data_IF_537386658377
#
_entry.id   IF_537386658377
#
_cell.length_a   1.000
_cell.length_b   1.000
_cell.length_c   1.000
_cell.angle_alpha   90.00
_cell.angle_beta   90.00
_cell.angle_gamma   90.00
#
_symmetry.space_group_name_H-M   'P 1'
#
loop_
_entity.id
_entity.type
_entity.pdbx_description
1 polymer ?
#
# COMPACT_ATOMS: atom_id res chain seq x y z
N UNK A 1 -35.29 -33.92 -44.94
CA UNK A 1 -34.84 -32.15 -44.70
C UNK A 1 -35.52 -31.65 -43.27
N UNK A 2 -34.27 -31.11 -42.49
CA UNK A 2 -34.26 -29.89 -41.38
C UNK A 2 -35.90 -29.84 -40.46
N UNK A 3 -35.35 -30.09 -39.41
CA UNK A 3 -34.89 -29.59 -38.27
C UNK A 3 -34.47 -29.80 -36.68
N UNK A 4 -33.69 -29.16 -36.25
CA UNK A 4 -33.15 -29.55 -34.75
C UNK A 4 -33.79 -28.99 -33.70
N UNK A 5 -34.32 -29.93 -32.46
CA UNK A 5 -35.03 -29.88 -31.44
C UNK A 5 -33.82 -28.93 -30.75
N UNK A 6 -34.33 -28.20 -29.81
CA UNK A 6 -33.64 -26.70 -29.02
C UNK A 6 -32.86 -27.70 -28.01
N UNK A 7 -32.06 -27.06 -28.33
CA UNK A 7 -31.09 -27.48 -27.25
C UNK A 7 -31.25 -25.66 -26.63
N UNK A 8 -31.16 -25.95 -25.40
CA UNK A 8 -31.13 -24.17 -24.43
C UNK A 8 -29.52 -23.62 -24.54
N UNK A 9 -30.10 -22.35 -24.74
CA UNK A 9 -29.00 -21.44 -24.42
C UNK A 9 -28.25 -21.62 -23.06
N UNK A 10 -27.12 -21.36 -23.04
CA UNK A 10 -25.91 -20.34 -22.31
C UNK A 10 -24.56 -20.25 -23.38
N UNK A 11 -24.54 -18.93 -23.60
CA UNK A 11 -23.52 -18.24 -23.90
C UNK A 11 -23.30 -16.84 -23.80
N UNK A 12 -24.35 -16.58 -22.69
CA UNK A 12 -23.99 -14.87 -22.42
C UNK A 12 -24.34 -14.82 -20.74
N UNK A 13 -23.01 -14.88 -20.37
CA UNK A 13 -22.95 -14.77 -19.03
C UNK A 13 -21.40 -14.76 -17.91
N UNK A 14 -20.34 -14.34 -19.22
CA UNK A 14 -19.62 -13.76 -17.78
C UNK A 14 -18.19 -12.49 -18.48
N UNK A 15 -19.38 -11.40 -18.89
CA UNK A 15 -18.39 -10.46 -19.35
C UNK A 15 -18.10 -10.47 -17.78
N UNK A 16 -16.37 -10.42 -17.48
CA UNK A 16 -15.90 -10.45 -16.11
C UNK A 16 -16.45 -8.46 -16.18
N UNK A 17 -16.69 -8.77 -14.69
CA UNK A 17 -17.26 -7.58 -14.44
C UNK A 17 -15.93 -7.43 -13.93
N UNK A 18 -14.85 -6.11 -14.94
CA UNK A 18 -13.78 -5.36 -14.70
C UNK A 18 -13.92 -4.32 -13.56
N UNK A 19 -13.69 -4.76 -12.22
CA UNK A 19 -14.15 -4.29 -11.07
C UNK A 19 -13.25 -2.78 -11.62
N UNK A 20 -14.79 -1.92 -11.61
CA UNK A 20 -14.12 -0.65 -11.71
C UNK A 20 -13.65 0.08 -10.65
N UNK A 21 -12.15 0.15 -11.16
CA UNK A 21 -11.46 0.44 -10.26
C UNK A 21 -11.80 2.14 -10.05
N UNK A 22 -12.76 2.45 -9.31
CA UNK A 22 -12.89 3.62 -8.47
C UNK A 22 -11.56 3.97 -7.82
N UNK A 23 -11.31 5.46 -7.94
CA UNK A 23 -9.42 5.65 -7.45
C UNK A 23 -9.83 5.67 -5.88
N UNK A 24 -9.71 4.59 -5.35
CA UNK A 24 -9.69 4.62 -3.68
C UNK A 24 -8.21 5.50 -3.47
N UNK A 25 -9.19 6.96 -3.11
CA UNK A 25 -8.19 8.15 -2.43
C UNK A 25 -8.17 7.51 -0.80
N UNK A 26 -6.80 7.66 -0.37
CA UNK A 26 -5.70 6.96 0.63
C UNK A 26 -5.19 8.09 1.27
N UNK A 27 -5.99 8.68 2.19
CA UNK A 27 -5.07 9.72 3.24
C UNK A 27 -4.26 9.18 4.32
N UNK A 28 -3.21 9.23 4.56
CA UNK A 28 -2.63 8.86 5.38
C UNK A 28 -1.90 10.17 6.30
N UNK A 29 -2.51 9.84 7.48
CA UNK A 29 -1.93 11.49 8.75
C UNK A 29 -0.96 10.53 9.50
N UNK A 30 0.21 10.92 9.82
CA UNK A 30 1.47 10.48 10.50
C UNK A 30 1.34 11.95 11.49
N UNK A 31 1.04 11.74 12.81
CA UNK A 31 1.15 13.06 13.81
C UNK A 31 2.45 12.93 14.26
N UNK A 32 3.49 11.98 15.00
CA UNK A 32 4.85 12.43 15.06
C UNK A 32 5.47 11.03 14.57
N UNK A 33 6.85 11.26 13.73
CA UNK A 33 7.39 10.63 13.39
C UNK A 33 9.27 10.89 13.96
N UNK A 34 9.14 9.73 14.97
CA UNK A 34 10.46 9.45 15.62
C UNK A 34 11.68 8.50 15.12
N UNK A 35 12.76 9.60 14.92
CA UNK A 35 13.65 9.03 14.35
C UNK A 35 15.54 8.91 14.93
N UNK A 36 15.51 8.04 15.77
CA UNK A 36 17.22 8.32 16.21
C UNK A 36 18.58 8.06 15.79
N UNK A 37 19.22 8.60 15.10
CA UNK A 37 20.61 8.64 14.78
C UNK A 37 20.60 9.23 13.45
N UNK A 38 19.40 9.85 13.10
CA UNK A 38 19.39 10.54 11.55
C UNK A 38 19.49 11.76 12.29
N UNK A 39 20.35 12.76 11.00
CA UNK A 39 20.69 14.14 10.88
C UNK A 39 19.46 14.94 10.37
N UNK A 40 19.53 16.16 11.17
CA UNK A 40 18.33 16.84 10.88
C UNK A 40 18.07 17.14 9.09
N UNK A 41 18.92 17.50 8.63
CA UNK A 41 19.42 17.14 7.10
C UNK A 41 18.21 16.11 6.71
N UNK A 42 18.59 15.01 7.03
CA UNK A 42 17.99 13.86 6.32
C UNK A 42 16.24 13.56 6.44
N UNK A 43 15.66 14.63 7.20
CA UNK A 43 14.49 14.51 7.66
C UNK A 43 13.44 14.66 6.10
N UNK A 44 13.60 15.78 4.86
CA UNK A 44 12.99 16.31 3.99
C UNK A 44 13.47 14.42 3.42
N UNK A 45 14.39 14.34 3.08
CA UNK A 45 14.61 12.62 1.89
C UNK A 45 14.14 11.33 2.61
N UNK A 46 13.92 11.51 3.67
CA UNK A 46 13.24 10.26 4.54
C UNK A 46 11.94 10.24 4.43
N UNK A 47 11.29 11.80 4.48
CA UNK A 47 9.68 11.68 4.82
C UNK A 47 9.39 11.95 2.61
N UNK A 48 10.26 11.96 1.87
CA UNK A 48 9.88 11.79 0.47
C UNK A 48 10.40 10.29 0.11
N UNK A 49 11.12 9.76 0.77
CA UNK A 49 11.29 8.16 0.47
C UNK A 49 9.99 7.38 1.01
N UNK A 50 9.59 7.94 2.59
CA UNK A 50 8.43 6.87 3.06
C UNK A 50 6.80 6.97 1.85
N UNK A 51 6.67 8.19 2.23
CA UNK A 51 6.33 8.76 1.28
C UNK A 51 5.51 8.45 -0.69
N UNK A 52 6.65 7.73 -0.86
CA UNK A 52 7.17 7.16 -2.05
C UNK A 52 6.57 5.57 -1.81
N UNK A 53 7.11 5.09 -1.18
CA UNK A 53 7.13 3.72 -0.68
C UNK A 53 5.47 3.40 -0.53
N UNK A 54 5.09 4.19 0.24
CA UNK A 54 3.37 3.84 1.34
C UNK A 54 2.61 4.44 -0.09
N UNK A 55 2.57 4.92 -0.87
CA UNK A 55 2.36 5.24 -1.78
C UNK A 55 2.06 3.99 -3.05
N UNK A 56 3.24 3.33 -3.39
CA UNK A 56 3.31 1.99 -3.69
C UNK A 56 2.47 0.58 -2.77
N UNK A 57 2.93 0.71 -1.69
CA UNK A 57 2.27 -0.44 -0.70
C UNK A 57 0.73 -0.02 -1.07
N UNK A 58 0.26 0.89 -0.42
CA UNK A 58 -1.08 1.11 -0.58
C UNK A 58 -2.00 1.53 -1.61
N UNK A 59 -1.66 1.21 -2.92
CA UNK A 59 -2.14 1.05 -3.89
C UNK A 59 -2.13 -0.60 -4.65
N UNK A 60 -1.56 -1.29 -3.84
CA UNK A 60 -1.83 -2.87 -4.28
C UNK A 60 -2.90 -3.22 -3.96
N UNK A 61 -3.02 -3.93 -4.74
CA UNK A 61 -4.44 -4.28 -4.85
C UNK A 61 -5.05 -5.30 -3.53
N UNK A 62 -4.11 -5.20 -2.91
CA UNK A 62 -4.10 -6.59 -1.62
C UNK A 62 -4.54 -6.12 -0.36
N UNK A 63 -3.84 -4.64 -0.44
CA UNK A 63 -4.32 -3.52 0.54
C UNK A 63 -6.28 -3.34 0.89
N UNK A 64 -6.82 -4.42 1.84
CA UNK A 64 -7.86 -4.77 2.20
C UNK A 64 -8.56 -4.09 3.52
N UNK A 65 -8.03 -2.59 3.87
CA UNK A 65 -8.37 -1.83 4.71
C UNK A 65 -10.24 -2.07 5.14
N UNK A 66 -10.31 -1.57 6.59
CA UNK A 66 -11.40 -0.88 6.92
C UNK A 66 -11.53 0.80 6.23
N UNK A 67 -12.41 1.40 6.20
CA UNK A 67 -12.78 2.57 5.56
C UNK A 67 -12.04 3.76 6.16
N UNK A 68 -11.85 3.03 7.44
CA UNK A 68 -11.09 3.88 8.66
C UNK A 68 -10.38 3.10 9.22
N UNK A 69 -8.61 3.21 10.12
CA UNK A 69 -8.05 2.97 10.65
C UNK A 69 -6.98 3.85 10.96
N UNK A 70 -7.40 3.78 13.06
CA UNK A 70 -6.42 4.83 13.65
C UNK A 70 -5.84 3.56 14.65
N UNK A 71 -4.21 3.64 14.47
CA UNK A 71 -3.06 3.25 14.93
C UNK A 71 -2.49 4.26 16.34
N UNK A 72 -2.39 3.69 17.83
CA UNK A 72 -2.20 4.52 18.57
C UNK A 72 -0.35 5.20 18.43
N UNK A 73 0.23 3.48 18.19
CA UNK A 73 1.65 3.55 18.26
C UNK A 73 2.15 1.96 17.12
N UNK A 74 2.95 2.55 16.04
CA UNK A 74 3.51 1.96 15.13
C UNK A 74 5.21 2.08 15.80
N UNK A 75 5.14 0.43 16.76
CA UNK A 75 6.81 0.71 16.99
C UNK A 75 7.91 -0.38 15.39
N UNK A 76 8.52 1.03 14.52
CA UNK A 76 9.44 0.11 13.52
C UNK A 76 10.59 -0.65 14.18
N UNK A 77 11.10 -0.72 15.19
CA UNK A 77 12.19 -1.02 15.57
C UNK A 77 13.10 -0.97 15.15
N UNK A 78 14.45 -1.62 14.75
CA UNK A 78 16.05 -1.01 14.42
C UNK A 78 15.98 -1.51 12.95
N UNK A 79 17.07 -0.50 12.32
CA UNK A 79 17.26 -0.75 10.91
C UNK A 79 18.84 -0.48 10.91
N UNK A 80 19.38 -1.76 10.03
CA UNK A 80 20.87 -1.44 9.99
C UNK A 80 20.80 -0.70 8.39
N UNK A 81 21.38 0.11 8.15
CA UNK A 81 21.72 1.08 6.49
C UNK A 81 23.25 0.86 6.54
N UNK A 82 22.93 0.52 5.20
CA UNK A 82 24.23 0.86 4.39
C UNK A 82 24.52 1.85 4.14
N UNK A 83 25.99 2.59 4.26
CA UNK A 83 26.55 4.08 3.84
C UNK A 83 25.68 5.00 2.90
N UNK A 84 25.78 3.74 1.68
CA UNK A 84 25.25 4.54 0.13
C UNK A 84 23.83 4.59 0.17
N UNK A 85 23.37 5.33 -0.05
CA UNK A 85 21.39 5.68 0.19
C UNK A 85 20.75 5.30 1.84
N UNK A 86 21.61 5.63 2.17
CA UNK A 86 20.83 6.08 4.10
C UNK A 86 19.38 6.52 4.26
N UNK A 87 19.12 7.76 3.86
CA UNK A 87 17.96 8.62 3.69
C UNK A 87 16.89 7.17 2.75
N UNK A 88 16.92 6.79 1.61
CA UNK A 88 16.07 6.46 0.82
C UNK A 88 15.60 4.97 1.35
N UNK A 89 16.69 4.22 1.58
CA UNK A 89 16.74 2.94 2.13
C UNK A 89 16.17 3.06 3.22
N UNK A 90 16.08 3.84 4.62
CA UNK A 90 15.31 3.71 5.50
C UNK A 90 13.98 4.23 5.40
N UNK A 91 14.03 5.31 4.05
CA UNK A 91 12.20 5.60 4.18
C UNK A 91 11.20 4.66 3.77
N UNK A 92 12.22 3.54 2.95
CA UNK A 92 11.80 2.25 2.21
C UNK A 92 11.13 1.64 3.84
N UNK A 93 12.04 1.60 4.29
CA UNK A 93 12.23 0.30 5.77
C UNK A 93 11.19 0.41 6.55
N UNK A 94 11.21 1.97 6.95
CA UNK A 94 10.19 2.51 7.67
C UNK A 94 8.66 2.70 7.12
N UNK A 95 8.35 2.71 5.96
CA UNK A 95 7.27 2.46 5.28
C UNK A 95 6.54 0.97 5.21
N UNK A 96 7.74 0.21 5.06
CA UNK A 96 6.72 -1.01 5.10
C UNK A 96 7.12 -1.06 6.53
N UNK A 97 7.65 -1.33 7.47
CA UNK A 97 6.92 -1.48 9.05
C UNK A 97 5.45 -0.77 9.47
N UNK A 98 5.26 0.36 8.41
CA UNK A 98 4.30 1.18 8.94
C UNK A 98 3.40 0.52 8.53
N UNK A 99 3.23 0.13 7.01
CA UNK A 99 2.21 -0.80 6.34
C UNK A 99 1.97 -2.23 7.04
N UNK A 100 3.03 -2.76 7.46
CA UNK A 100 2.86 -3.56 8.41
C UNK A 100 2.10 -3.75 9.50
N UNK A 101 2.06 -2.73 10.44
CA UNK A 101 1.62 -2.16 11.78
C UNK A 101 0.16 -2.20 11.03
N UNK A 102 -0.11 -1.46 9.97
CA UNK A 102 -1.34 -1.25 9.35
C UNK A 102 -2.27 -2.25 9.31
N UNK A 103 -1.95 -3.93 8.84
CA UNK A 103 -2.29 -4.69 8.49
C UNK A 103 -2.88 -6.00 10.17
N UNK A 104 -1.61 -5.88 10.72
CA UNK A 104 -2.41 -6.17 12.21
C UNK A 104 -3.73 -5.92 13.28
#
# INVERSE_FOLDING_TARGET
MKTRSDRKTNAAGEMRKVRSHNPRSIEVHIGQLVLHGFSHSDRRPIAESIERELRSLLTQEEFSNPTSLEVDQINAGSFQLESSGRSESAGANIARAIYGGLRQ
#
